data_IF_859404419680
#
_entry.id   IF_859404419680
#
_cell.length_a   1.000
_cell.length_b   1.000
_cell.length_c   1.000
_cell.angle_alpha   90.00
_cell.angle_beta   90.00
_cell.angle_gamma   90.00
#
_symmetry.space_group_name_H-M   'P 1'
#
loop_
_entity.id
_entity.type
_entity.pdbx_description
1 polymer ?
#
# COMPACT_ATOMS: atom_id res chain seq x y z
N UNK A 1 15.27 -12.74 -1.75
CA UNK A 1 14.64 -13.74 -2.75
C UNK A 1 15.18 -14.06 -4.36
N UNK A 2 16.79 -13.79 -4.09
CA UNK A 2 17.16 -13.67 -5.52
C UNK A 2 17.30 -15.19 -5.83
N UNK A 3 17.32 -16.33 -4.45
CA UNK A 3 17.95 -17.88 -4.92
C UNK A 3 16.40 -18.32 -5.96
N UNK A 4 15.19 -17.60 -5.21
CA UNK A 4 13.95 -18.34 -6.03
C UNK A 4 13.76 -17.70 -7.61
N UNK A 5 14.01 -16.81 -7.77
CA UNK A 5 14.70 -16.24 -9.21
C UNK A 5 15.47 -16.70 -10.01
N UNK A 6 16.48 -16.55 -9.16
CA UNK A 6 17.39 -17.65 -10.49
C UNK A 6 17.37 -19.11 -10.50
N UNK A 7 16.64 -19.87 -9.41
CA UNK A 7 16.29 -20.73 -9.80
C UNK A 7 15.00 -21.15 -10.69
N UNK A 8 14.37 -20.38 -11.03
CA UNK A 8 12.84 -20.04 -11.98
C UNK A 8 13.91 -19.65 -13.29
N UNK A 9 15.25 -19.31 -13.50
CA UNK A 9 15.70 -19.28 -14.76
C UNK A 9 16.23 -20.51 -15.34
N UNK A 10 16.35 -21.57 -14.65
CA UNK A 10 16.84 -22.58 -15.34
C UNK A 10 16.22 -23.41 -15.59
N UNK A 11 16.39 -23.94 -16.63
CA UNK A 11 15.70 -24.96 -17.99
C UNK A 11 15.01 -26.08 -17.02
N UNK A 12 15.56 -26.39 -15.88
CA UNK A 12 15.14 -28.12 -15.34
C UNK A 12 14.41 -27.36 -14.18
N UNK A 13 14.03 -26.33 -13.90
CA UNK A 13 13.16 -25.75 -12.57
C UNK A 13 11.87 -26.38 -12.93
N UNK A 14 11.29 -27.19 -11.91
CA UNK A 14 10.04 -27.52 -11.98
C UNK A 14 8.89 -26.49 -11.61
N UNK A 15 8.26 -25.72 -12.27
CA UNK A 15 7.15 -24.87 -12.00
C UNK A 15 6.06 -25.21 -11.09
N UNK A 16 6.14 -26.73 -10.42
CA UNK A 16 4.82 -26.62 -9.58
C UNK A 16 6.03 -26.91 -7.98
N UNK A 17 7.23 -26.25 -8.23
CA UNK A 17 7.94 -26.12 -6.78
C UNK A 17 6.81 -25.82 -5.56
N UNK A 18 6.93 -26.00 -4.38
CA UNK A 18 6.32 -25.09 -3.00
C UNK A 18 7.27 -24.92 -2.39
N UNK A 19 7.23 -23.16 -2.30
CA UNK A 19 7.86 -22.27 -1.52
C UNK A 19 7.60 -22.18 -0.16
N UNK A 20 8.17 -22.20 0.56
CA UNK A 20 7.95 -21.74 2.03
C UNK A 20 8.89 -21.20 2.62
N UNK A 21 8.46 -19.55 2.92
CA UNK A 21 9.62 -18.84 4.10
C UNK A 21 9.08 -18.79 5.47
N UNK A 22 10.19 -18.63 6.34
CA UNK A 22 9.51 -18.15 7.72
C UNK A 22 10.32 -16.95 7.97
N UNK A 23 9.47 -15.89 8.12
CA UNK A 23 10.14 -14.51 9.11
C UNK A 23 8.75 -13.92 9.64
N UNK A 24 8.96 -13.10 10.35
CA UNK A 24 7.85 -12.17 11.04
C UNK A 24 7.54 -10.91 10.46
N UNK A 25 8.56 -10.65 9.49
CA UNK A 25 8.40 -9.03 8.68
C UNK A 25 7.35 -9.36 7.70
N UNK A 26 6.32 -8.03 7.83
CA UNK A 26 5.56 -8.27 6.72
C UNK A 26 5.45 -7.85 5.16
N UNK A 27 6.84 -7.58 5.34
CA UNK A 27 7.19 -7.04 3.42
C UNK A 27 7.61 -8.85 2.82
N UNK A 28 7.73 -9.62 3.39
CA UNK A 28 7.98 -11.08 2.69
C UNK A 28 6.72 -11.28 2.00
N UNK A 29 5.55 -11.10 2.64
CA UNK A 29 3.94 -10.83 1.91
C UNK A 29 4.30 -10.74 0.26
N UNK A 30 4.60 -9.25 0.36
CA UNK A 30 4.85 -8.17 -0.80
C UNK A 30 6.07 -8.91 -1.69
N UNK A 31 7.08 -9.47 -1.13
CA UNK A 31 7.94 -10.30 -1.76
C UNK A 31 7.37 -11.44 -2.55
N UNK A 32 7.05 -12.05 -1.58
CA UNK A 32 6.17 -13.40 -2.05
C UNK A 32 5.45 -13.45 -3.47
N UNK A 33 4.32 -12.80 -2.90
CA UNK A 33 3.26 -12.04 -4.19
C UNK A 33 4.18 -11.40 -5.53
N UNK A 34 5.71 -10.43 -5.41
CA UNK A 34 6.32 -10.30 -6.18
C UNK A 34 6.99 -11.53 -7.16
N UNK A 35 7.17 -12.58 -6.65
CA UNK A 35 7.95 -13.74 -6.83
C UNK A 35 6.99 -14.64 -7.84
N UNK A 36 5.79 -14.39 -8.50
CA UNK A 36 4.42 -14.70 -10.03
C UNK A 36 4.93 -16.72 -9.26
N UNK A 37 5.10 -17.26 -8.22
CA UNK A 37 4.97 -18.57 -7.90
C UNK A 37 3.63 -18.68 -7.62
N UNK A 38 3.18 -19.81 -8.35
CA UNK A 38 1.55 -20.42 -7.68
C UNK A 38 1.40 -21.11 -6.51
N UNK A 39 2.81 -21.52 -5.38
CA UNK A 39 2.54 -22.74 -4.63
C UNK A 39 3.65 -21.58 -3.81
N UNK A 40 3.19 -20.87 -3.03
CA UNK A 40 4.05 -19.95 -1.93
C UNK A 40 3.03 -20.22 -1.08
N UNK A 41 3.94 -20.06 0.20
CA UNK A 41 3.35 -19.69 1.92
C UNK A 41 4.67 -19.38 2.79
N UNK A 42 4.05 -18.57 2.94
CA UNK A 42 4.61 -17.95 5.02
C UNK A 42 4.35 -18.50 5.82
N UNK A 43 5.38 -18.81 6.29
CA UNK A 43 5.22 -19.18 7.87
C UNK A 43 5.28 -18.30 8.92
N UNK A 44 4.45 -18.30 9.80
CA UNK A 44 4.31 -17.11 10.78
C UNK A 44 4.25 -17.79 12.04
N UNK A 45 4.83 -17.24 13.31
CA UNK A 45 4.54 -17.33 14.56
C UNK A 45 2.84 -16.79 14.79
N UNK A 46 2.33 -17.82 15.59
CA UNK A 46 0.61 -16.58 16.01
C UNK A 46 0.73 -16.14 17.04
N UNK A 47 1.02 -14.37 16.30
CA UNK A 47 0.86 -13.69 17.70
C UNK A 47 -0.21 -13.28 18.50
N UNK A 48 -1.48 -13.86 18.00
CA UNK A 48 -2.67 -13.28 19.39
C UNK A 48 -2.77 -14.53 19.86
N UNK A 49 -1.90 -15.82 19.77
CA UNK A 49 -1.73 -17.18 20.70
C UNK A 49 -1.42 -17.07 22.07
N UNK A 50 -0.87 -15.84 22.24
CA UNK A 50 -0.20 -15.14 23.30
C UNK A 50 -1.19 -14.82 24.28
N UNK A 51 -2.23 -13.68 23.36
CA UNK A 51 -3.64 -12.92 23.69
C UNK A 51 -4.15 -13.76 24.29
N UNK A 52 -4.68 -14.75 23.68
CA UNK A 52 -5.73 -16.03 23.73
C UNK A 52 -5.46 -16.41 25.40
N UNK A 53 -4.05 -17.02 25.67
CA UNK A 53 -3.53 -17.92 26.49
C UNK A 53 -3.94 -16.72 27.90
N UNK A 54 -3.41 -15.37 27.52
CA UNK A 54 -3.67 -14.43 28.75
C UNK A 54 -5.30 -14.24 28.97
N UNK A 55 -5.88 -14.50 28.81
CA UNK A 55 -7.40 -14.21 28.56
C UNK A 55 -7.93 -15.62 29.25
N UNK A 56 -7.51 -16.81 28.65
CA UNK A 56 -8.01 -17.96 29.84
C UNK A 56 -6.83 -17.57 30.92
N UNK A 57 -5.84 -17.47 30.76
CA UNK A 57 -5.69 -16.88 32.56
C UNK A 57 -6.44 -15.91 33.09
N UNK A 58 -7.00 -14.99 32.79
CA UNK A 58 -7.63 -13.83 33.43
C UNK A 58 -8.83 -14.28 34.58
N UNK A 59 -9.60 -15.64 34.79
CA UNK A 59 -10.51 -16.31 35.34
C UNK A 59 -9.59 -16.75 36.56
N UNK A 60 -8.61 -17.58 36.33
CA UNK A 60 -7.50 -18.20 37.68
C UNK A 60 -6.75 -16.93 37.95
N UNK A 61 -5.97 -16.58 37.43
CA UNK A 61 -4.42 -15.91 37.15
C UNK A 61 -4.77 -14.50 37.77
N UNK A 62 -5.75 -13.71 38.18
CA UNK A 62 -6.03 -12.54 39.04
C UNK A 62 -5.86 -13.26 40.20
N UNK A 63 -6.64 -14.30 40.70
CA UNK A 63 -6.64 -14.82 42.07
C UNK A 63 -4.98 -15.58 42.91
N UNK A 64 -4.41 -15.80 41.52
CA UNK A 64 -3.01 -16.74 41.85
C UNK A 64 -2.08 -15.72 42.51
N UNK A 65 -1.75 -14.41 41.55
CA UNK A 65 -0.52 -13.55 41.73
C UNK A 65 -1.08 -13.09 43.35
N UNK A 66 -1.77 -12.60 43.72
CA UNK A 66 -2.44 -12.16 44.78
C UNK A 66 -2.47 -13.09 46.02
N UNK A 67 -2.57 -14.23 45.93
CA UNK A 67 -1.85 -14.94 46.94
C UNK A 67 -0.55 -15.47 47.03
N UNK A 68 0.37 -15.69 45.83
CA UNK A 68 1.44 -15.66 45.44
C UNK A 68 2.42 -14.68 46.13
N UNK A 69 1.93 -13.25 46.10
CA UNK A 69 2.94 -12.30 47.26
C UNK A 69 2.61 -12.46 48.46
N UNK A 70 1.96 -13.34 49.63
CA UNK A 70 1.98 -13.62 50.68
C UNK A 70 2.75 -15.16 50.88
N UNK A 71 3.43 -15.70 50.08
CA UNK A 71 4.17 -17.22 50.19
C UNK A 71 5.16 -17.20 49.41
N UNK A 72 6.41 -16.36 49.87
CA UNK A 72 7.56 -16.39 49.64
C UNK A 72 8.43 -17.84 49.14
N UNK A 73 7.87 -18.48 48.48
CA UNK A 73 8.15 -20.00 48.40
C UNK A 73 8.10 -20.76 46.86
N UNK A 74 8.29 -20.32 45.95
CA UNK A 74 8.24 -20.75 44.37
C UNK A 74 9.37 -21.66 43.50
N UNK A 75 9.46 -23.14 43.75
CA UNK A 75 10.64 -23.76 43.30
C UNK A 75 10.59 -23.60 41.94
N UNK A 76 11.25 -23.56 41.50
CA UNK A 76 11.60 -22.66 39.56
C UNK A 76 11.33 -24.38 38.90
N UNK A 77 10.87 -24.84 38.79
CA UNK A 77 10.93 -26.02 38.33
C UNK A 77 10.42 -25.49 36.68
N UNK A 78 10.85 -25.38 35.70
CA UNK A 78 11.05 -24.45 34.14
C UNK A 78 9.67 -25.46 33.78
N UNK A 79 8.41 -25.31 33.57
CA UNK A 79 7.42 -25.77 32.73
C UNK A 79 7.99 -26.11 31.42
N UNK A 80 7.50 -26.86 31.09
CA UNK A 80 8.00 -27.65 29.19
C UNK A 80 7.81 -25.80 28.75
N UNK A 81 8.51 -25.32 27.90
CA UNK A 81 8.18 -24.30 26.87
C UNK A 81 7.09 -24.88 26.04
N UNK A 82 5.96 -24.39 26.42
CA UNK A 82 4.49 -24.47 25.60
C UNK A 82 5.44 -23.74 24.24
N UNK A 83 5.09 -24.72 22.56
CA UNK A 83 5.90 -24.21 21.45
C UNK A 83 4.75 -23.07 21.38
N UNK A 84 4.96 -22.11 21.16
CA UNK A 84 4.47 -21.06 20.25
C UNK A 84 3.45 -21.30 19.11
N UNK A 85 2.20 -21.91 19.01
CA UNK A 85 1.56 -22.19 17.66
C UNK A 85 1.99 -21.35 16.46
N UNK A 86 2.16 -22.18 15.00
CA UNK A 86 2.24 -21.39 13.81
C UNK A 86 0.86 -20.79 13.03
N UNK A 87 1.28 -20.22 12.17
CA UNK A 87 -0.03 -20.03 11.17
C UNK A 87 0.87 -20.17 9.77
N UNK A 88 0.13 -20.78 8.55
CA UNK A 88 0.04 -20.59 6.97
C UNK A 88 -0.48 -19.55 7.12
N UNK A 89 0.20 -18.73 6.25
CA UNK A 89 -0.03 -17.63 4.83
C UNK A 89 -0.18 -18.55 3.68
N UNK A 90 -1.53 -18.42 3.03
CA UNK A 90 -1.43 -19.13 1.68
C UNK A 90 -1.14 -17.84 0.51
N UNK A 91 -0.14 -17.24 -0.18
CA UNK A 91 -0.05 -16.78 -0.64
C UNK A 91 -0.81 -16.71 -2.10
N UNK A 92 -1.42 -17.98 -2.62
CA UNK A 92 -2.17 -18.28 -3.71
C UNK A 92 -3.49 -17.47 -3.36
N UNK A 93 -3.84 -18.13 -2.42
CA UNK A 93 -5.39 -17.32 -1.63
C UNK A 93 -5.20 -16.16 -1.90
N UNK A 94 -4.18 -15.48 -1.53
CA UNK A 94 -4.81 -14.26 -1.24
C UNK A 94 -4.35 -13.52 -2.49
N UNK A 95 -3.90 -14.17 -4.08
CA UNK A 95 -3.81 -13.87 -5.10
C UNK A 95 -5.05 -13.71 -5.66
N UNK A 96 -5.95 -14.60 -5.08
CA UNK A 96 -7.36 -15.22 -5.79
C UNK A 96 -7.98 -13.58 -5.10
N UNK A 97 -8.31 -13.32 -3.87
CA UNK A 97 -8.58 -12.62 -3.35
C UNK A 97 -8.43 -10.76 -3.87
N UNK A 98 -7.08 -10.78 -4.30
CA UNK A 98 -6.64 -9.47 -4.96
C UNK A 98 -6.93 -9.36 -6.09
N UNK A 99 -7.39 -10.42 -7.09
CA UNK A 99 -7.92 -10.83 -8.03
C UNK A 99 -9.21 -10.40 -8.27
N UNK A 100 -10.08 -10.31 -7.48
CA UNK A 100 -11.64 -9.91 -7.12
C UNK A 100 -11.31 -8.60 -6.84
N UNK A 101 -10.33 -8.20 -5.95
CA UNK A 101 -10.40 -6.77 -5.26
C UNK A 101 -10.41 -5.78 -6.60
N UNK A 102 -9.45 -5.94 -7.39
CA UNK A 102 -8.43 -5.29 -8.39
C UNK A 102 -9.55 -5.53 -10.07
N UNK A 103 -10.36 -6.21 -9.82
CA UNK A 103 -11.39 -6.39 -11.04
C UNK A 103 -12.39 -5.27 -11.23
N UNK A 104 -11.58 -4.02 -11.90
CA UNK A 104 -12.31 -3.05 -12.16
C UNK A 104 -12.82 -2.77 -13.88
N UNK A 105 -13.72 -3.67 -13.83
CA UNK A 105 -14.38 -3.44 -15.24
C UNK A 105 -15.02 -2.18 -15.76
N UNK A 106 -15.55 -1.39 -15.03
CA UNK A 106 -16.42 0.03 -15.55
C UNK A 106 -15.42 1.33 -15.75
N UNK A 107 -14.47 1.56 -14.53
CA UNK A 107 -14.51 2.83 -14.50
C UNK A 107 -12.50 2.86 -15.54
N UNK A 108 -12.52 1.60 -16.06
CA UNK A 108 -11.04 1.28 -17.28
C UNK A 108 -12.06 2.06 -18.72
N UNK A 109 -13.05 1.30 -18.52
CA UNK A 109 -13.90 1.86 -20.11
C UNK A 109 -14.06 2.67 -19.99
N UNK A 110 -14.83 3.71 -19.37
CA UNK A 110 -15.11 4.80 -19.16
C UNK A 110 -14.08 6.14 -19.74
N UNK A 111 -12.60 5.70 -19.20
CA UNK A 111 -11.14 6.44 -19.24
C UNK A 111 -11.66 6.60 -20.54
N UNK A 112 -11.26 4.81 -21.35
CA UNK A 112 -10.91 4.91 -22.79
C UNK A 112 -11.67 5.78 -23.67
N UNK A 113 -12.94 5.97 -23.30
CA UNK A 113 -13.47 6.53 -24.37
C UNK A 113 -13.16 7.81 -24.36
N UNK A 114 -13.32 8.33 -22.74
CA UNK A 114 -13.04 9.75 -22.43
C UNK A 114 -11.52 10.32 -23.07
N UNK A 115 -10.51 9.28 -23.26
CA UNK A 115 -9.19 9.65 -23.88
C UNK A 115 -9.59 9.49 -25.73
N UNK A 116 -10.62 8.72 -26.01
CA UNK A 116 -10.73 8.34 -27.51
C UNK A 116 -11.42 9.73 -27.95
N UNK A 117 -12.46 10.24 -27.12
CA UNK A 117 -13.12 11.50 -27.44
C UNK A 117 -12.39 12.84 -27.56
N UNK A 118 -11.07 13.06 -26.50
CA UNK A 118 -10.20 13.88 -26.61
C UNK A 118 -9.72 13.78 -27.92
N UNK A 119 -9.10 12.80 -28.45
CA UNK A 119 -8.45 12.63 -29.40
C UNK A 119 -8.50 12.76 -30.87
N UNK A 120 -9.94 12.28 -30.38
CA UNK A 120 -10.78 12.07 -31.72
C UNK A 120 -11.25 13.99 -32.09
N UNK A 121 -11.42 14.62 -31.14
CA UNK A 121 -11.87 16.28 -31.04
C UNK A 121 -10.48 17.16 -31.41
N UNK A 122 -9.07 16.39 -30.74
CA UNK A 122 -7.95 17.10 -31.45
C UNK A 122 -7.62 17.06 -32.50
N UNK A 123 -7.60 15.66 -33.32
CA UNK A 123 -7.62 15.06 -34.56
C UNK A 123 -8.63 15.92 -35.47
N UNK A 124 -10.02 15.93 -35.54
CA UNK A 124 -10.47 16.99 -36.30
C UNK A 124 -10.68 18.52 -36.46
N UNK A 125 -10.54 18.89 -34.85
CA UNK A 125 -9.51 20.54 -34.75
C UNK A 125 -8.24 20.54 -35.55
N UNK A 126 -7.44 19.88 -35.98
CA UNK A 126 -6.22 19.64 -36.76
C UNK A 126 -6.45 19.57 -38.10
N UNK A 127 -7.52 19.05 -38.45
CA UNK A 127 -7.73 19.04 -40.11
C UNK A 127 -8.43 20.00 -40.31
N UNK A 128 -9.42 20.59 -39.44
CA UNK A 128 -9.69 22.03 -39.47
C UNK A 128 -8.85 23.43 -39.96
N UNK A 129 -8.03 23.07 -39.18
CA UNK A 129 -7.06 24.42 -39.22
C UNK A 129 -6.01 24.50 -40.49
N UNK A 130 -6.21 22.86 -40.86
CA UNK A 130 -5.61 22.56 -42.32
C UNK A 130 -6.05 23.36 -43.54
N UNK A 131 -7.23 23.38 -42.98
CA UNK A 131 -8.29 23.76 -44.19
C UNK A 131 -8.47 25.04 -44.59
N UNK A 132 -8.16 26.27 -43.79
CA UNK A 132 -8.38 27.41 -43.74
C UNK A 132 -7.27 28.29 -43.17
N UNK A 133 -6.23 28.00 -44.64
CA UNK A 133 -4.83 29.11 -44.53
C UNK A 133 -5.52 30.75 -44.77
N UNK A 134 -6.39 31.48 -44.23
CA UNK A 134 -6.36 32.96 -43.92
C UNK A 134 -5.41 33.87 -43.59
N UNK A 135 -4.75 33.96 -44.70
CA UNK A 135 -3.54 35.77 -44.79
C UNK A 135 -3.96 36.59 -43.55
N UNK A 136 -3.29 36.71 -42.43
CA UNK A 136 -3.23 38.17 -42.46
C UNK A 136 -2.03 38.66 -42.38
N UNK A 137 -1.96 40.15 -42.85
CA UNK A 137 -0.37 40.93 -42.94
C UNK A 137 0.55 41.14 -42.10
N UNK A 138 1.97 41.17 -42.13
CA UNK A 138 2.27 41.24 -40.61
C UNK A 138 2.79 42.68 -40.51
N UNK A 139 1.68 43.06 -39.03
CA UNK A 139 1.87 44.12 -38.44
C UNK A 139 3.13 44.43 -37.87
N UNK A 140 3.79 46.11 -38.24
CA UNK A 140 5.32 46.15 -38.26
C UNK A 140 5.75 46.66 -36.76
N UNK A 141 6.51 46.38 -37.14
CA UNK A 141 7.76 46.56 -35.40
C UNK A 141 7.71 48.09 -35.19
N UNK A 142 7.66 49.13 -33.76
CA UNK A 142 8.39 50.02 -33.67
C UNK A 142 9.75 49.44 -33.14
N UNK A 143 10.84 50.57 -33.88
CA UNK A 143 11.97 50.24 -33.35
C UNK A 143 12.06 51.55 -31.97
N UNK A 144 13.02 50.66 -31.08
CA UNK A 144 14.34 52.06 -30.73
C UNK A 144 14.36 51.83 -29.65
N UNK A 145 15.68 51.35 -28.93
CA UNK A 145 16.56 51.72 -27.85
C UNK A 145 16.02 51.59 -26.62
N UNK A 146 16.44 51.06 -25.28
CA UNK A 146 17.48 51.05 -24.35
C UNK A 146 17.31 49.80 -23.52
N UNK A 147 18.75 49.37 -23.25
CA UNK A 147 19.08 48.55 -21.92
C UNK A 147 18.80 49.10 -20.68
N UNK A 148 17.88 47.96 -19.76
CA UNK A 148 18.74 47.98 -18.65
C UNK A 148 18.07 46.13 -18.13
N UNK A 149 18.70 45.88 -17.50
CA UNK A 149 18.31 44.39 -16.99
C UNK A 149 17.21 44.03 -15.96
N UNK A 150 16.04 43.64 -16.04
CA UNK A 150 15.44 43.12 -15.26
C UNK A 150 15.18 41.85 -15.15
N UNK A 151 15.63 40.95 -14.32
CA UNK A 151 15.61 39.64 -13.67
C UNK A 151 14.11 39.42 -13.56
N UNK A 152 13.49 38.17 -14.26
CA UNK A 152 11.94 38.01 -13.40
C UNK A 152 12.21 37.81 -12.37
N UNK A 153 11.29 38.60 -11.29
CA UNK A 153 11.15 38.84 -9.78
C UNK A 153 9.95 37.60 -9.65
N UNK A 154 10.79 36.56 -9.27
CA UNK A 154 9.82 35.51 -8.42
C UNK A 154 9.03 35.75 -6.86
N UNK A 155 8.00 35.03 -7.24
CA UNK A 155 6.71 35.77 -6.59
C UNK A 155 7.57 35.64 -5.01
N UNK A 156 6.92 36.12 -3.98
CA UNK A 156 7.52 35.82 -2.26
C UNK A 156 6.43 34.70 -1.79
N UNK A 157 7.64 33.96 -1.09
CA UNK A 157 6.65 32.98 -0.34
C UNK A 157 6.15 32.93 0.43
N UNK A 158 4.63 32.21 0.84
CA UNK A 158 4.14 32.31 1.89
C UNK A 158 4.60 31.87 3.13
N UNK A 159 4.33 33.01 3.90
CA UNK A 159 4.67 32.81 5.05
C UNK A 159 3.36 32.27 6.13
N UNK A 160 3.53 30.93 6.55
CA UNK A 160 2.82 30.32 7.70
C UNK A 160 2.81 30.66 8.73
N UNK A 161 2.18 31.63 9.57
CA UNK A 161 2.11 31.79 11.02
C UNK A 161 1.29 30.13 11.85
N UNK A 162 1.53 29.90 12.91
CA UNK A 162 1.31 28.46 13.84
C UNK A 162 -0.42 29.55 14.47
N UNK A 163 -1.21 29.43 13.58
CA UNK A 163 -2.40 29.83 14.36
C UNK A 163 -3.45 28.32 14.74
N UNK A 164 -2.45 28.15 16.50
CA UNK A 164 -3.12 27.04 17.07
C UNK A 164 -4.83 27.04 16.73
N UNK A 165 -5.79 25.74 16.24
CA UNK A 165 -7.33 25.50 15.69
C UNK A 165 -7.30 24.14 16.96
N UNK A 166 -7.49 24.36 17.74
CA UNK A 166 -8.50 23.29 18.81
C UNK A 166 -9.44 23.00 17.90
N UNK A 167 -9.76 22.26 17.64
CA UNK A 167 -10.87 21.32 16.81
C UNK A 167 -11.38 20.32 18.15
N UNK A 168 -12.51 20.77 18.67
CA UNK A 168 -13.44 19.91 19.65
C UNK A 168 -13.69 18.59 18.96
N UNK A 169 -13.49 17.50 19.05
CA UNK A 169 -14.09 16.63 18.31
C UNK A 169 -15.34 16.07 19.51
N UNK A 170 -16.69 16.40 18.81
CA UNK A 170 -17.97 15.68 19.18
C UNK A 170 -18.18 14.34 18.71
N UNK A 171 -18.46 13.58 19.56
CA UNK A 171 -18.82 12.55 18.90
C UNK A 171 -20.25 11.49 18.95
N UNK A 172 -20.64 11.48 17.37
CA UNK A 172 -21.55 11.38 16.87
C UNK A 172 -21.15 10.94 15.18
N UNK A 173 -21.12 10.07 14.67
CA UNK A 173 -21.47 9.38 13.18
C UNK A 173 -20.66 8.41 12.79
N UNK A 174 -20.94 7.12 13.81
CA UNK A 174 -20.21 5.99 13.85
C UNK A 174 -21.29 4.78 14.00
N UNK A 175 -22.28 4.99 13.18
CA UNK A 175 -23.55 3.96 13.11
C UNK A 175 -24.25 3.69 11.90
N UNK A 176 -23.77 3.46 10.70
CA UNK A 176 -24.37 3.53 9.62
C UNK A 176 -23.31 2.42 8.59
N UNK A 177 -23.14 1.21 8.92
CA UNK A 177 -22.49 0.20 7.77
C UNK A 177 -22.79 -1.34 8.99
N UNK A 178 -24.31 -1.35 8.53
CA UNK A 178 -24.34 -2.90 9.14
C UNK A 178 -25.25 -3.77 8.08
#
# INVERSE_FOLDING_TARGET
MEFIFRSRTQPSYNPNTRHMIYRLDADLIMLSLATHDPNFKALREDVFSDERRRKECNIWGQLVITVASRANEFDIKHKPTDRKPFIFLDVSTLREYHAVELNMPQKAEERQDHIFKRLKIEADSRQKNMQFPHNSPPQSLPSSTDSSSLAPRLPPKPSFSPTSLKASVDPVDFLDWA
#
